data_IF_621483978044
#
_entry.id   IF_621483978044
#
_cell.length_a   1.000
_cell.length_b   1.000
_cell.length_c   1.000
_cell.angle_alpha   90.00
_cell.angle_beta   90.00
_cell.angle_gamma   90.00
#
_symmetry.space_group_name_H-M   'P 1'
#
loop_
_entity.id
_entity.type
_entity.pdbx_description
1 polymer ?
#
# COMPACT_ATOMS: atom_id res chain seq x y z
N UNK A 1 -5.99 -18.17 22.76
CA UNK A 1 -5.51 -17.41 22.96
C UNK A 1 -4.28 -17.06 22.98
N UNK A 2 -3.96 -18.33 23.90
CA UNK A 2 -2.17 -18.51 24.50
C UNK A 2 -1.12 -18.57 23.42
N UNK A 3 -1.24 -19.50 22.44
CA UNK A 3 -0.12 -19.56 21.45
C UNK A 3 0.70 -18.44 20.80
N UNK A 4 -0.19 -17.91 20.64
CA UNK A 4 0.06 -16.38 19.94
C UNK A 4 0.87 -15.53 20.68
N UNK A 5 1.04 -15.42 21.99
CA UNK A 5 2.09 -14.94 22.64
C UNK A 5 3.08 -15.75 22.74
N UNK A 6 3.34 -16.97 23.15
CA UNK A 6 3.89 -17.58 22.61
C UNK A 6 5.22 -17.63 21.93
N UNK A 7 4.35 -17.70 20.49
CA UNK A 7 4.98 -17.35 19.48
C UNK A 7 6.33 -15.98 18.98
N UNK A 8 5.51 -14.97 19.51
CA UNK A 8 5.72 -13.67 19.20
C UNK A 8 7.27 -13.44 21.02
N UNK A 9 7.08 -13.90 21.59
CA UNK A 9 8.34 -14.11 22.94
C UNK A 9 9.96 -14.11 22.07
N UNK A 10 10.31 -14.28 20.76
CA UNK A 10 11.68 -14.76 20.07
C UNK A 10 11.40 -13.67 19.16
N UNK A 11 10.75 -13.04 18.74
CA UNK A 11 10.62 -12.04 17.37
C UNK A 11 11.45 -10.81 17.49
N UNK A 12 11.74 -10.42 18.74
CA UNK A 12 12.80 -9.43 19.09
C UNK A 12 14.12 -9.85 18.58
N UNK A 13 14.59 -11.37 18.89
CA UNK A 13 16.11 -11.54 18.91
C UNK A 13 16.00 -12.25 17.03
N UNK A 14 15.07 -12.46 16.75
CA UNK A 14 14.89 -12.76 15.11
C UNK A 14 15.09 -11.62 14.03
N UNK A 15 14.42 -10.85 14.73
CA UNK A 15 14.11 -9.70 13.76
C UNK A 15 16.02 -8.79 13.97
N UNK A 16 16.29 -8.72 15.50
CA UNK A 16 17.73 -8.46 15.35
C UNK A 16 18.73 -8.79 14.59
N UNK A 17 18.56 -10.30 14.57
CA UNK A 17 19.19 -11.21 13.59
C UNK A 17 18.83 -10.87 12.06
N UNK A 18 17.54 -10.60 11.92
CA UNK A 18 17.78 -10.63 10.00
C UNK A 18 17.96 -8.99 10.10
N UNK A 19 17.68 -7.93 10.51
CA UNK A 19 18.48 -6.52 10.60
C UNK A 19 19.82 -6.62 10.09
N UNK A 20 20.92 -7.83 10.65
CA UNK A 20 22.26 -7.71 10.51
C UNK A 20 22.28 -8.53 9.42
N UNK A 21 21.53 -9.06 8.16
CA UNK A 21 21.77 -9.99 7.02
C UNK A 21 21.26 -9.09 6.00
N UNK A 22 22.55 -8.00 5.29
CA UNK A 22 22.21 -7.46 4.73
C UNK A 22 21.39 -8.34 2.50
N UNK A 23 21.87 -9.73 3.23
CA UNK A 23 21.13 -10.62 1.99
C UNK A 23 19.75 -10.88 2.48
N UNK A 24 19.38 -10.47 3.58
CA UNK A 24 17.97 -10.74 3.80
C UNK A 24 17.41 -12.39 4.23
N UNK A 25 16.23 -12.61 4.18
CA UNK A 25 15.19 -13.36 4.77
C UNK A 25 16.16 -15.29 4.28
N UNK A 26 16.96 -14.89 2.71
CA UNK A 26 17.85 -16.16 2.64
C UNK A 26 19.02 -16.04 3.38
N UNK A 27 19.68 -15.43 3.96
CA UNK A 27 20.78 -15.63 4.16
C UNK A 27 20.59 -15.83 5.90
N UNK A 28 19.89 -14.84 6.15
CA UNK A 28 19.16 -15.01 7.68
C UNK A 28 18.26 -17.19 7.85
N UNK A 29 17.77 -17.45 6.73
CA UNK A 29 17.21 -19.07 6.69
C UNK A 29 19.07 -19.97 6.53
N UNK A 30 19.56 -19.42 5.61
CA UNK A 30 21.07 -20.23 5.84
C UNK A 30 21.87 -20.37 6.88
N UNK A 31 21.75 -18.62 7.70
CA UNK A 31 22.49 -18.90 9.09
C UNK A 31 22.05 -19.73 10.13
N UNK A 32 20.47 -20.00 10.32
CA UNK A 32 19.68 -20.97 10.93
C UNK A 32 20.29 -22.18 11.14
N UNK A 33 20.06 -22.83 9.38
CA UNK A 33 20.91 -23.98 9.31
C UNK A 33 21.85 -24.40 9.33
N UNK A 34 22.82 -23.43 9.57
CA UNK A 34 24.18 -23.40 9.81
C UNK A 34 24.69 -23.21 11.21
N UNK A 35 23.73 -22.92 12.06
CA UNK A 35 23.86 -23.07 13.27
C UNK A 35 23.12 -24.39 13.97
N UNK A 36 22.13 -25.22 13.53
CA UNK A 36 21.55 -25.96 13.71
C UNK A 36 22.66 -27.21 12.98
N UNK A 37 23.45 -27.49 12.15
CA UNK A 37 24.28 -28.10 11.73
C UNK A 37 25.70 -28.07 12.79
N UNK A 38 25.86 -27.00 13.16
CA UNK A 38 26.90 -26.85 14.19
C UNK A 38 26.49 -27.31 15.86
N UNK A 39 24.74 -26.98 16.07
CA UNK A 39 25.04 -27.06 17.67
C UNK A 39 24.21 -27.58 18.04
N UNK A 40 23.33 -28.66 17.23
CA UNK A 40 22.29 -29.71 17.36
C UNK A 40 22.65 -30.71 16.49
N UNK A 41 22.16 -32.07 17.08
CA UNK A 41 21.97 -33.34 15.88
C UNK A 41 20.65 -33.41 15.09
N UNK A 42 20.34 -32.34 14.86
CA UNK A 42 19.18 -31.68 13.48
C UNK A 42 19.27 -32.72 12.35
N UNK A 43 20.50 -33.00 11.58
CA UNK A 43 21.01 -33.44 10.49
C UNK A 43 21.32 -35.32 10.68
N UNK A 44 21.89 -35.53 11.71
CA UNK A 44 22.28 -36.77 12.18
C UNK A 44 21.83 -37.40 13.05
N UNK A 45 21.30 -36.85 13.80
CA UNK A 45 20.17 -37.80 14.93
C UNK A 45 19.34 -38.28 14.85
N UNK A 46 18.49 -38.42 13.64
CA UNK A 46 17.14 -38.64 13.07
C UNK A 46 17.33 -39.73 12.32
N UNK A 47 16.17 -40.70 11.78
CA UNK A 47 15.78 -41.64 10.26
C UNK A 47 16.72 -40.68 9.06
N UNK A 48 16.72 -41.67 8.21
CA UNK A 48 16.89 -40.44 6.84
C UNK A 48 15.91 -39.76 6.45
N UNK A 49 16.19 -38.87 6.07
CA UNK A 49 15.12 -37.79 5.36
C UNK A 49 14.24 -36.86 6.51
N UNK A 50 14.44 -37.41 8.05
CA UNK A 50 13.49 -36.99 8.94
C UNK A 50 13.67 -35.06 9.19
N UNK A 51 14.94 -34.57 9.10
CA UNK A 51 15.28 -33.50 8.81
C UNK A 51 14.45 -32.25 8.00
N UNK A 52 14.78 -33.20 6.29
CA UNK A 52 13.55 -32.59 5.58
C UNK A 52 12.17 -32.49 5.73
N UNK A 53 11.68 -33.46 6.24
CA UNK A 53 9.88 -33.81 6.52
C UNK A 53 9.84 -33.02 7.63
N UNK A 54 10.57 -32.80 8.39
CA UNK A 54 10.07 -31.51 9.75
C UNK A 54 10.24 -30.21 8.85
N UNK A 55 11.20 -30.00 8.52
CA UNK A 55 11.24 -28.45 7.82
C UNK A 55 9.85 -28.46 6.95
N UNK A 56 9.05 -29.52 5.84
CA UNK A 56 8.57 -29.59 4.75
C UNK A 56 6.96 -29.09 6.40
N UNK A 57 6.76 -30.22 6.79
CA UNK A 57 5.79 -30.11 8.04
C UNK A 57 5.65 -28.94 8.59
N UNK A 58 6.56 -27.93 8.96
CA UNK A 58 6.73 -26.69 9.84
C UNK A 58 6.18 -25.64 8.62
N UNK A 59 6.96 -25.72 7.76
CA UNK A 59 6.69 -24.65 6.65
C UNK A 59 5.34 -24.79 6.00
N UNK A 60 4.56 -26.43 5.51
CA UNK A 60 3.40 -25.91 5.37
C UNK A 60 2.38 -25.47 6.27
N UNK A 61 2.30 -25.87 7.98
CA UNK A 61 1.86 -25.34 8.49
C UNK A 61 1.70 -24.17 8.45
N UNK A 62 2.43 -23.21 8.69
CA UNK A 62 2.92 -21.59 8.61
C UNK A 62 2.00 -20.98 7.40
N UNK A 63 2.53 -21.93 6.21
CA UNK A 63 1.68 -21.64 4.68
C UNK A 63 0.66 -21.51 5.20
N UNK A 64 0.13 -22.38 5.54
CA UNK A 64 -1.61 -22.58 5.88
C UNK A 64 -2.03 -21.77 6.28
N UNK A 65 -1.45 -21.14 7.68
CA UNK A 65 -2.29 -19.89 8.83
C UNK A 65 -1.87 -18.77 7.95
N UNK A 66 -1.12 -18.35 7.38
CA UNK A 66 -0.32 -17.39 6.38
C UNK A 66 -1.98 -16.95 5.91
N UNK A 67 -2.16 -18.00 4.73
CA UNK A 67 -3.03 -17.99 3.91
C UNK A 67 -4.76 -17.90 4.17
N UNK A 68 -4.82 -18.83 5.69
CA UNK A 68 -6.08 -18.32 6.20
C UNK A 68 -6.16 -16.85 6.73
N UNK A 69 -5.36 -16.53 6.67
CA UNK A 69 -5.44 -15.01 7.59
C UNK A 69 -5.53 -13.98 6.15
N UNK A 70 -4.65 -14.18 5.30
CA UNK A 70 -5.00 -13.59 3.78
C UNK A 70 -6.20 -13.90 3.33
N UNK A 71 -7.03 -14.78 3.17
CA UNK A 71 -8.32 -15.28 3.02
C UNK A 71 -9.06 -14.41 3.97
N UNK A 72 -9.09 -14.41 5.30
CA UNK A 72 -10.30 -13.79 5.83
C UNK A 72 -10.07 -11.89 5.69
N UNK A 73 -8.73 -10.84 5.47
CA UNK A 73 -8.47 -9.46 5.22
C UNK A 73 -9.09 -9.55 4.05
N UNK A 74 -9.16 -10.43 3.05
CA UNK A 74 -9.53 -9.97 1.61
C UNK A 74 -11.62 -10.08 2.01
N UNK A 75 -11.93 -11.28 2.72
CA UNK A 75 -13.19 -11.53 3.07
C UNK A 75 -13.48 -10.17 3.66
N UNK A 76 -13.01 -9.83 4.65
CA UNK A 76 -13.41 -8.28 5.42
C UNK A 76 -13.31 -7.21 4.19
N UNK A 77 -12.10 -7.10 3.92
CA UNK A 77 -12.51 -6.14 2.69
C UNK A 77 -13.38 -5.81 1.24
N UNK A 78 -13.89 -7.16 1.32
CA UNK A 78 -14.96 -7.15 -0.06
C UNK A 78 -15.98 -7.07 0.80
N UNK A 79 -16.09 -7.46 2.00
CA UNK A 79 -17.65 -6.80 2.80
C UNK A 79 -17.79 -5.49 3.01
N UNK A 80 -16.46 -5.27 3.60
CA UNK A 80 -16.83 -3.51 3.71
C UNK A 80 -16.67 -2.71 2.26
N UNK A 81 -16.54 -3.40 1.16
CA UNK A 81 -16.41 -2.54 0.42
C UNK A 81 -18.15 -2.83 -0.31
N UNK A 82 -18.91 -3.97 0.15
CA UNK A 82 -20.30 -4.22 -0.30
C UNK A 82 -21.32 -2.98 0.81
N UNK A 83 -20.61 -3.33 2.24
CA UNK A 83 -21.48 -2.01 3.35
C UNK A 83 -21.13 -1.02 2.38
N UNK A 84 -20.35 -0.29 2.25
CA UNK A 84 -19.89 0.86 1.52
C UNK A 84 -20.64 1.39 0.56
N UNK A 85 -21.18 0.31 -0.50
CA UNK A 85 -21.31 0.52 -2.04
C UNK A 85 -23.02 0.99 -1.57
N UNK A 86 -23.56 -0.40 -0.55
CA UNK A 86 -25.03 -0.44 -0.18
C UNK A 86 -25.15 1.03 0.31
N UNK A 87 -24.52 1.66 1.42
CA UNK A 87 -24.65 2.99 2.06
C UNK A 87 -24.47 4.10 1.04
N UNK A 88 -24.21 4.18 0.17
CA UNK A 88 -23.84 5.21 -0.75
C UNK A 88 -24.93 5.07 -1.75
N UNK A 89 -25.88 4.16 -1.92
CA UNK A 89 -26.79 3.55 -2.81
C UNK A 89 -27.82 3.63 -1.81
N UNK A 90 -28.13 3.62 -0.91
CA UNK A 90 -29.52 4.48 -0.53
C UNK A 90 -30.07 5.40 -0.81
N UNK A 91 -31.14 5.59 -0.83
CA UNK A 91 -31.83 7.46 -1.29
C UNK A 91 -31.30 7.49 0.14
N UNK A 92 -31.36 9.51 0.23
CA UNK A 92 -31.75 9.92 1.66
C UNK A 92 -33.25 10.12 1.30
N UNK A 93 -34.33 9.41 2.15
CA UNK A 93 -35.61 9.62 2.15
C UNK A 93 -35.76 11.48 2.70
N UNK A 94 -35.89 12.25 1.35
CA UNK A 94 -36.12 13.42 1.81
C UNK A 94 -37.74 12.98 1.22
N UNK A 95 -38.99 13.38 2.18
CA UNK A 95 -40.13 13.91 2.03
C UNK A 95 -40.15 14.71 0.57
N UNK A 96 -40.51 14.01 -0.53
CA UNK A 96 -41.63 15.05 -1.26
C UNK A 96 -42.19 13.97 -2.55
N UNK A 97 -43.54 14.47 -2.57
CA UNK A 97 -44.42 13.41 -3.61
C UNK A 97 -44.64 12.68 -4.98
N UNK A 98 -44.55 11.80 -5.24
CA UNK A 98 -45.67 11.40 -6.31
C UNK A 98 -46.23 11.82 -7.76
N UNK A 99 -46.23 11.08 -8.53
CA UNK A 99 -46.40 11.36 -10.09
C UNK A 99 -45.48 10.44 -10.72
N UNK A 100 -46.02 9.24 -10.98
CA UNK A 100 -46.30 8.83 -12.02
C UNK A 100 -45.67 8.32 -13.58
N UNK A 101 -45.61 7.25 -13.67
CA UNK A 101 -44.96 6.75 -15.34
C UNK A 101 -45.72 7.63 -16.97
N UNK A 102 -44.50 7.78 -17.47
CA UNK A 102 -44.79 7.77 -18.98
C UNK A 102 -43.42 7.33 -19.69
N UNK A 103 -44.00 6.92 -21.05
CA UNK A 103 -43.10 6.17 -21.65
C UNK A 103 -42.09 6.24 -22.90
N UNK A 104 -41.33 5.55 -23.44
CA UNK A 104 -40.55 6.18 -24.43
C UNK A 104 -40.66 6.23 -25.44
N UNK A 105 -42.07 7.22 -25.65
CA UNK A 105 -42.42 7.73 -27.00
C UNK A 105 -41.65 9.44 -27.66
N UNK A 106 -41.33 9.59 -26.44
CA UNK A 106 -40.71 11.18 -26.28
C UNK A 106 -39.28 11.52 -26.86
N UNK A 107 -38.95 10.24 -26.68
CA UNK A 107 -37.23 10.40 -26.82
C UNK A 107 -36.70 10.32 -28.31
N UNK A 108 -38.01 9.69 -29.01
CA UNK A 108 -37.61 9.94 -30.71
C UNK A 108 -38.20 11.12 -31.37
N UNK A 109 -38.89 11.98 -30.73
CA UNK A 109 -39.04 13.22 -31.48
C UNK A 109 -38.05 14.08 -31.12
N UNK A 110 -37.27 13.97 -30.56
CA UNK A 110 -35.52 15.02 -30.50
C UNK A 110 -35.00 14.88 -31.22
N UNK A 111 -34.55 13.24 -31.42
CA UNK A 111 -33.88 12.96 -32.32
C UNK A 111 -33.66 13.23 -33.64
N UNK A 112 -35.29 13.88 -34.20
CA UNK A 112 -35.53 13.38 -36.00
C UNK A 112 -35.65 15.43 -36.03
N UNK A 113 -35.33 16.37 -35.10
CA UNK A 113 -34.98 17.47 -35.50
C UNK A 113 -33.55 18.23 -35.15
N UNK A 114 -32.88 17.63 -34.80
CA UNK A 114 -31.22 17.35 -34.81
C UNK A 114 -30.84 16.66 -36.17
N UNK A 115 -31.28 15.94 -36.74
CA UNK A 115 -30.77 15.27 -37.97
C UNK A 115 -30.99 16.13 -39.34
N UNK A 116 -32.25 16.73 -38.82
CA UNK A 116 -32.64 17.65 -39.79
C UNK A 116 -32.08 19.02 -39.96
N UNK A 117 -31.02 19.08 -38.91
CA UNK A 117 -30.47 20.66 -38.99
C UNK A 117 -28.63 20.44 -39.18
N UNK A 118 -28.63 19.35 -39.70
CA UNK A 118 -26.93 18.94 -39.50
C UNK A 118 -26.97 18.79 -41.35
N UNK A 119 -27.87 18.46 -41.97
CA UNK A 119 -27.47 18.31 -43.31
C UNK A 119 -27.23 19.44 -44.20
N UNK A 120 -27.49 20.35 -43.65
CA UNK A 120 -27.28 22.02 -44.56
C UNK A 120 -26.42 22.55 -44.75
N UNK A 121 -24.79 21.60 -44.19
CA UNK A 121 -23.47 22.75 -43.94
C UNK A 121 -22.75 21.35 -44.64
N UNK A 122 -22.28 21.33 -46.16
CA UNK A 122 -21.39 21.05 -46.35
C UNK A 122 -20.51 21.40 -47.73
N UNK A 123 -19.37 20.94 -47.87
CA UNK A 123 -18.15 21.59 -48.84
C UNK A 123 -17.74 23.30 -48.79
N UNK A 124 -16.36 23.33 -49.08
CA UNK A 124 -15.06 23.08 -49.74
C UNK A 124 -13.48 23.24 -49.46
N UNK A 125 -13.05 23.06 -49.88
CA UNK A 125 -11.99 22.02 -50.57
C UNK A 125 -10.80 21.30 -50.01
N UNK A 126 -10.25 20.30 -50.37
CA UNK A 126 -8.84 19.79 -51.39
C UNK A 126 -7.30 20.48 -50.34
N UNK A 127 -6.87 18.96 -50.12
CA UNK A 127 -5.34 18.73 -50.35
C UNK A 127 -4.00 18.97 -50.24
N UNK A 128 -2.62 18.38 -49.93
CA UNK A 128 -1.67 18.49 -49.52
C UNK A 128 -0.50 18.77 -50.49
N UNK A 129 0.98 19.25 -49.99
CA UNK A 129 1.96 18.00 -49.87
C UNK A 129 3.02 18.60 -48.95
N UNK A 130 3.85 17.53 -48.69
CA UNK A 130 5.39 17.51 -47.87
C UNK A 130 5.82 18.48 -46.71
N UNK A 131 7.05 18.01 -46.58
CA UNK A 131 8.43 16.80 -45.90
C UNK A 131 8.89 17.29 -45.06
N UNK A 132 10.03 15.96 -44.40
CA UNK A 132 11.25 16.08 -43.77
C UNK A 132 11.16 16.76 -42.59
N UNK A 133 12.40 16.18 -41.39
CA UNK A 133 12.95 15.28 -41.38
C UNK A 133 12.93 14.82 -39.46
N UNK A 134 13.17 13.88 -39.31
CA UNK A 134 14.17 13.40 -38.22
C UNK A 134 14.33 13.76 -36.54
N UNK A 135 14.80 13.16 -35.63
CA UNK A 135 15.86 12.39 -36.01
C UNK A 135 15.27 10.87 -34.24
N UNK A 136 15.68 10.24 -34.49
CA UNK A 136 16.64 8.81 -33.50
C UNK A 136 16.24 9.27 -31.59
N UNK A 137 16.44 8.19 -30.78
CA UNK A 137 16.09 6.85 -30.44
C UNK A 137 16.12 6.59 -29.04
N UNK A 138 15.77 5.35 -28.41
CA UNK A 138 16.27 3.90 -28.64
C UNK A 138 15.46 3.02 -28.00
N UNK A 139 15.11 1.89 -28.17
CA UNK A 139 14.23 1.06 -27.34
C UNK A 139 15.54 0.55 -26.68
N UNK A 140 14.97 0.04 -25.39
CA UNK A 140 15.25 -1.14 -24.70
C UNK A 140 14.31 -2.15 -24.10
N UNK A 141 13.90 -3.05 -24.50
CA UNK A 141 13.17 -4.34 -24.68
C UNK A 141 13.39 -5.10 -23.15
N UNK A 142 12.64 -4.96 -21.78
CA UNK A 142 12.50 -5.74 -20.97
C UNK A 142 11.35 -6.45 -20.54
N UNK A 143 10.72 -7.57 -21.56
CA UNK A 143 9.40 -7.86 -21.61
C UNK A 143 9.68 -8.64 -20.60
N UNK A 144 8.61 -8.45 -19.22
CA UNK A 144 7.92 -8.94 -18.07
C UNK A 144 6.43 -8.91 -17.74
N UNK A 145 5.90 -9.59 -18.09
CA UNK A 145 4.16 -9.57 -18.87
C UNK A 145 3.67 -9.19 -17.13
N UNK A 146 2.91 -8.17 -17.87
CA UNK A 146 2.10 -7.24 -17.15
C UNK A 146 0.67 -8.28 -17.07
N UNK A 147 0.40 -9.03 -15.83
CA UNK A 147 -1.07 -9.12 -15.13
C UNK A 147 -1.90 -7.73 -15.37
N UNK A 148 -2.62 -8.16 -16.27
CA UNK A 148 -3.64 -6.64 -16.33
C UNK A 148 -4.16 -6.55 -15.50
N UNK A 149 -4.12 -6.70 -13.99
CA UNK A 149 -4.45 -6.73 -13.00
C UNK A 149 -3.92 -5.77 -11.97
N UNK A 150 -2.75 -5.39 -12.23
CA UNK A 150 -1.97 -4.48 -11.64
C UNK A 150 -2.12 -3.27 -11.95
N UNK A 151 -2.02 -2.96 -13.22
CA UNK A 151 -2.32 -1.13 -13.47
C UNK A 151 -3.01 -0.15 -12.68
N UNK A 152 -2.16 0.76 -11.99
CA UNK A 152 -2.28 1.87 -10.87
C UNK A 152 -1.84 0.72 -9.55
N UNK A 153 -1.29 0.44 -9.28
CA UNK A 153 -0.52 -0.26 -7.79
C UNK A 153 0.53 0.12 -7.83
N UNK A 154 0.97 0.96 -6.62
CA UNK A 154 2.22 1.60 -6.83
C UNK A 154 3.37 0.23 -6.24
N UNK A 155 4.15 -0.15 -6.86
CA UNK A 155 5.33 -1.36 -6.70
C UNK A 155 5.74 -0.85 -5.10
N UNK A 156 6.17 -1.90 -4.21
CA UNK A 156 6.33 -1.70 -3.05
C UNK A 156 7.75 -1.50 -2.97
N UNK A 157 8.52 -0.37 -2.56
CA UNK A 157 10.12 -0.88 -2.42
C UNK A 157 10.64 -1.66 -1.93
N UNK A 158 12.02 -1.66 -1.93
CA UNK A 158 13.02 -2.76 -0.77
C UNK A 158 12.48 -2.92 0.36
N UNK A 159 12.25 -1.66 1.24
CA UNK A 159 11.52 -1.69 2.84
C UNK A 159 10.17 -2.31 2.73
N UNK A 160 9.71 -3.23 2.18
CA UNK A 160 8.03 -3.47 2.02
C UNK A 160 6.86 -1.96 2.11
N UNK A 161 7.23 -0.80 1.80
CA UNK A 161 6.70 0.46 1.77
C UNK A 161 6.52 1.10 0.16
N UNK A 162 6.58 2.22 0.16
CA UNK A 162 6.14 3.05 -0.91
C UNK A 162 6.87 4.51 -0.93
N UNK A 163 7.65 4.74 -2.27
CA UNK A 163 7.87 6.02 -2.43
C UNK A 163 6.73 7.17 -3.04
N UNK A 164 6.43 8.06 -2.26
CA UNK A 164 5.93 8.93 -3.07
C UNK A 164 6.45 10.67 -3.33
N UNK A 165 6.13 11.16 -4.09
CA UNK A 165 6.85 12.59 -4.56
C UNK A 165 7.02 13.48 -3.31
N UNK A 166 6.77 13.11 -2.34
CA UNK A 166 6.43 13.80 -1.36
C UNK A 166 6.82 13.45 0.61
N UNK A 167 6.94 12.03 -0.04
CA UNK A 167 7.44 11.51 1.45
C UNK A 167 7.51 10.01 1.07
N UNK A 168 8.65 9.21 1.41
CA UNK A 168 8.96 7.48 1.56
C UNK A 168 8.82 7.01 2.89
N UNK A 169 8.23 5.92 2.96
CA UNK A 169 8.17 5.12 3.89
C UNK A 169 8.70 3.63 3.12
N UNK A 170 9.18 3.08 4.93
CA UNK A 170 9.28 1.57 4.85
C UNK A 170 8.95 1.07 6.16
N UNK A 171 8.76 -0.36 5.54
CA UNK A 171 7.70 -0.95 7.04
C UNK A 171 8.79 -2.48 7.34
N UNK A 172 8.76 -3.25 8.75
CA UNK A 172 8.36 -4.24 9.21
C UNK A 172 7.26 -4.45 9.52
N UNK A 173 7.26 -6.15 10.22
CA UNK A 173 6.50 -6.67 10.81
C UNK A 173 5.88 -5.69 12.16
N UNK A 174 6.74 -5.11 13.21
CA UNK A 174 6.66 -4.21 14.18
C UNK A 174 6.44 -2.60 13.74
N UNK A 175 7.05 -2.03 13.08
CA UNK A 175 7.19 -0.29 12.72
C UNK A 175 7.17 0.02 11.18
N UNK A 176 7.21 1.49 10.80
CA UNK A 176 6.76 1.67 9.60
C UNK A 176 8.20 3.00 10.43
N UNK A 177 8.68 3.34 9.32
CA UNK A 177 9.30 4.29 9.38
C UNK A 177 9.22 5.16 8.06
N UNK A 178 8.70 6.49 8.22
CA UNK A 178 8.42 7.40 6.93
C UNK A 178 9.84 8.64 7.48
N UNK A 179 10.12 8.56 6.02
CA UNK A 179 10.84 10.56 5.67
C UNK A 179 10.00 11.19 5.04
N UNK A 180 9.71 12.66 5.36
CA UNK A 180 9.71 13.69 4.65
C UNK A 180 10.57 14.82 4.41
N UNK A 181 10.69 14.70 3.02
CA UNK A 181 11.93 16.04 2.88
C UNK A 181 11.22 17.12 2.70
N UNK A 182 11.23 18.59 3.44
CA UNK A 182 10.57 19.56 2.71
C UNK A 182 11.93 20.36 2.61
N UNK A 183 11.22 21.35 1.12
CA UNK A 183 12.40 21.97 0.20
C UNK A 183 12.12 23.20 0.76
N UNK A 184 12.99 23.11 1.82
CA UNK A 184 13.12 24.59 2.70
C UNK A 184 14.59 25.26 2.49
N UNK A 185 14.67 26.93 2.08
CA UNK A 185 16.27 26.96 1.88
C UNK A 185 16.75 26.99 3.36
N UNK A 186 16.07 27.36 4.40
CA UNK A 186 16.70 27.17 5.81
C UNK A 186 16.89 25.70 6.90
N UNK A 187 17.78 25.53 7.37
CA UNK A 187 17.82 24.06 8.24
C UNK A 187 16.54 24.37 9.35
N UNK A 188 15.31 23.46 8.95
CA UNK A 188 14.22 23.27 10.37
C UNK A 188 14.96 23.05 11.71
N UNK A 189 14.04 23.40 12.60
CA UNK A 189 13.99 23.24 13.79
C UNK A 189 12.99 22.95 14.23
N UNK A 190 12.84 21.95 15.60
CA UNK A 190 11.33 21.04 16.27
C UNK A 190 9.79 22.77 16.26
N UNK A 191 10.61 23.94 16.62
CA UNK A 191 9.61 24.67 16.57
C UNK A 191 8.99 25.27 15.19
N UNK A 192 9.37 25.13 14.22
CA UNK A 192 8.92 25.50 12.88
C UNK A 192 8.42 23.92 12.29
N UNK A 193 8.17 22.53 12.85
CA UNK A 193 7.43 21.58 12.09
C UNK A 193 6.49 21.47 12.94
N UNK A 194 5.19 21.04 12.76
CA UNK A 194 4.50 19.88 13.55
C UNK A 194 4.49 18.63 13.14
N UNK A 195 4.46 18.15 14.08
CA UNK A 195 3.79 16.08 14.33
C UNK A 195 3.58 15.87 15.16
N UNK A 196 2.03 15.71 14.68
CA UNK A 196 0.90 14.76 15.69
C UNK A 196 0.74 13.79 15.28
N UNK A 197 1.57 12.39 16.53
CA UNK A 197 0.81 11.51 16.23
C UNK A 197 -0.08 10.66 17.70
N UNK A 198 -1.07 10.03 16.97
CA UNK A 198 -2.29 9.88 17.43
C UNK A 198 -2.41 8.16 17.10
N UNK A 199 -3.25 7.55 18.04
CA UNK A 199 -3.50 5.97 17.91
C UNK A 199 -3.70 5.71 16.83
N UNK A 200 -4.79 6.40 15.96
CA UNK A 200 -5.23 6.23 14.65
C UNK A 200 -4.98 7.56 13.61
N UNK A 201 -4.44 8.37 13.92
CA UNK A 201 -4.21 9.26 13.25
C UNK A 201 -2.44 10.46 13.28
N UNK A 202 -2.47 10.61 12.06
CA UNK A 202 -0.92 11.45 12.24
C UNK A 202 -1.07 12.65 11.16
N UNK A 203 -0.43 13.78 11.71
CA UNK A 203 -0.44 15.00 10.87
C UNK A 203 0.89 15.30 11.20
N UNK A 204 1.78 15.64 9.84
CA UNK A 204 3.27 16.18 9.59
C UNK A 204 3.18 17.14 8.25
N UNK A 205 3.58 18.56 9.21
CA UNK A 205 4.02 19.97 7.89
C UNK A 205 4.91 20.74 8.70
N UNK A 206 4.96 21.69 8.06
CA UNK A 206 5.26 23.17 8.61
C UNK A 206 4.50 24.01 9.33
N UNK A 207 4.43 24.72 10.88
CA UNK A 207 4.18 25.41 11.43
C UNK A 207 3.62 26.67 10.64
N UNK A 208 2.41 26.86 10.57
CA UNK A 208 1.79 27.91 9.49
C UNK A 208 1.65 27.53 8.44
N UNK A 209 1.62 26.68 7.48
CA UNK A 209 1.41 26.00 6.39
C UNK A 209 0.30 24.76 6.35
N UNK A 210 -0.68 24.19 5.19
CA UNK A 210 -0.94 23.27 5.42
C UNK A 210 -0.16 22.07 5.50
N UNK A 211 -0.48 21.19 6.31
CA UNK A 211 0.32 19.55 6.32
C UNK A 211 0.42 19.06 5.44
N UNK A 212 1.67 18.51 4.91
CA UNK A 212 1.73 17.73 4.06
C UNK A 212 1.24 16.27 4.28
N UNK A 213 0.91 15.75 5.41
CA UNK A 213 0.52 14.47 5.96
C UNK A 213 -0.91 14.81 6.49
N UNK A 214 -1.88 14.83 6.27
CA UNK A 214 -2.69 14.79 7.53
C UNK A 214 -4.16 13.36 7.20
N UNK A 215 -4.05 12.36 8.21
CA UNK A 215 -4.85 11.24 7.92
C UNK A 215 -5.23 10.12 8.58
N UNK A 216 -6.01 9.45 8.45
CA UNK A 216 -6.43 8.35 9.68
C UNK A 216 -5.96 7.50 8.60
N UNK A 217 -4.49 6.88 10.10
CA UNK A 217 -3.15 5.83 9.87
C UNK A 217 -4.19 4.34 9.47
N UNK A 218 -3.65 3.74 8.60
CA UNK A 218 -4.29 2.13 8.47
C UNK A 218 -4.60 1.40 9.29
N UNK A 219 -3.79 1.10 10.32
CA UNK A 219 -4.14 0.67 11.75
C UNK A 219 -3.60 1.51 13.01
N UNK A 220 -3.76 0.54 14.03
CA UNK A 220 -3.07 1.61 15.23
C UNK A 220 -1.72 1.63 16.22
N UNK A 221 -1.74 3.09 16.35
CA UNK A 221 -0.11 2.93 16.80
C UNK A 221 0.15 2.73 18.40
N UNK A 222 1.55 2.37 18.65
CA UNK A 222 1.98 2.33 20.41
C UNK A 222 2.44 4.07 20.40
N UNK A 223 1.73 4.97 20.40
CA UNK A 223 1.72 6.47 20.54
C UNK A 223 2.85 6.61 21.68
N UNK A 224 3.67 5.90 22.81
CA UNK A 224 4.23 6.42 23.72
C UNK A 224 5.70 5.47 23.03
N UNK A 225 5.72 4.59 22.32
CA UNK A 225 6.62 4.30 21.42
C UNK A 225 7.22 4.74 20.02
N UNK A 226 6.17 5.68 19.75
CA UNK A 226 6.42 6.47 18.72
C UNK A 226 7.95 7.67 18.76
N UNK A 227 8.06 8.14 17.99
CA UNK A 227 8.89 9.02 17.62
C UNK A 227 9.38 9.70 16.65
N UNK A 228 9.84 10.74 16.41
CA UNK A 228 10.18 11.56 15.56
C UNK A 228 11.54 12.43 15.56
N UNK A 229 12.23 12.74 14.47
CA UNK A 229 13.49 13.53 14.52
C UNK A 229 13.61 14.72 13.43
N UNK A 230 14.61 15.06 13.18
CA UNK A 230 15.09 15.97 12.10
C UNK A 230 16.00 15.86 11.49
N UNK A 231 16.16 14.64 10.20
CA UNK A 231 17.67 14.50 9.92
C UNK A 231 17.94 15.31 8.65
N UNK A 232 19.19 16.02 9.18
CA UNK A 232 20.10 16.99 8.17
C UNK A 232 19.34 18.61 7.90
N UNK A 233 18.84 18.60 9.04
CA UNK A 233 17.81 19.50 9.35
C UNK A 233 16.67 20.25 7.94
N UNK A 234 16.99 19.28 7.01
CA UNK A 234 15.95 19.18 5.52
C UNK A 234 14.62 17.93 5.79
N UNK A 235 14.56 16.85 6.32
CA UNK A 235 13.90 15.60 6.24
C UNK A 235 13.58 15.45 7.91
N UNK A 236 12.00 15.33 7.62
CA UNK A 236 11.43 15.01 9.02
C UNK A 236 10.97 13.44 8.95
N UNK A 237 11.79 12.87 9.72
CA UNK A 237 11.79 11.11 9.98
C UNK A 237 10.72 11.16 11.25
N UNK A 238 10.12 9.86 10.79
CA UNK A 238 8.82 9.97 12.06
C UNK A 238 8.91 8.00 11.28
N UNK A 239 9.20 7.26 13.21
CA UNK A 239 9.08 6.10 13.53
C UNK A 239 7.87 5.33 14.23
N UNK A 240 6.99 4.76 13.98
CA UNK A 240 5.71 4.64 14.19
C UNK A 240 6.00 2.68 14.66
N UNK A 241 5.82 2.70 15.82
CA UNK A 241 5.88 1.31 16.78
C UNK A 241 4.13 0.57 16.41
N UNK A 242 4.06 -0.23 15.77
CA UNK A 242 2.65 -1.12 15.91
C UNK A 242 2.16 -1.41 16.79
N UNK A 243 1.08 -2.00 16.91
CA UNK A 243 0.18 -2.28 18.13
C UNK A 243 0.55 -4.10 17.45
N UNK A 244 0.92 -5.01 18.32
CA UNK A 244 1.18 -6.36 17.82
C UNK A 244 0.01 -6.96 16.98
N UNK A 245 0.27 -8.26 16.21
CA UNK A 245 -0.71 -8.62 15.91
C UNK A 245 -0.71 -7.93 14.44
N UNK A 246 -0.51 -6.85 14.07
CA UNK A 246 -0.78 -6.29 12.76
C UNK A 246 0.09 -6.49 11.65
N UNK A 247 -0.90 -6.41 10.24
CA UNK A 247 -0.81 -7.20 8.96
C UNK A 247 0.28 -5.91 8.15
N UNK A 248 1.20 -6.59 7.52
CA UNK A 248 2.14 -5.58 6.76
C UNK A 248 0.52 -4.75 5.84
N UNK A 249 1.08 -2.82 5.68
CA UNK A 249 0.31 -2.15 5.47
C UNK A 249 0.51 -1.75 3.98
N UNK A 250 -0.51 -2.10 3.07
CA UNK A 250 -0.91 -1.84 1.81
C UNK A 250 -0.41 -0.91 1.17
N UNK A 251 -1.00 0.39 2.08
CA UNK A 251 -1.20 1.97 2.50
C UNK A 251 -1.17 2.20 3.39
N UNK A 252 -0.33 3.30 3.77
CA UNK A 252 0.13 4.03 4.81
C UNK A 252 -0.87 4.75 5.63
N UNK A 253 -1.87 5.55 4.91
CA UNK A 253 -3.07 6.12 5.19
C UNK A 253 -3.73 5.42 4.53
N UNK A 254 -5.12 5.36 5.32
CA UNK A 254 -6.77 5.24 4.87
C UNK A 254 -7.31 5.92 3.58
N UNK A 255 -7.57 5.49 2.55
CA UNK A 255 -8.34 6.11 1.32
C UNK A 255 -9.09 6.97 1.87
N UNK A 256 -9.15 8.37 1.69
CA UNK A 256 -10.23 8.97 1.86
C UNK A 256 -11.31 8.89 0.75
N UNK A 257 -12.57 8.59 1.03
CA UNK A 257 -13.31 9.39 0.12
C UNK A 257 -13.44 10.72 -0.66
N UNK A 258 -12.82 11.27 -1.30
CA UNK A 258 -12.37 12.15 -2.01
C UNK A 258 -13.36 12.05 -3.13
#
# INVERSE_FOLDING_TARGET
MAGAAEDERFDGMLLAMAQQHDGGVQELVNTFFSFLRRKTDFFVGGESGAAEKLIHEAFNHHNKLSRATQEKIEAEKREAQKREHVVKQKPMERDEPRITELTDEEAEKLQKEIDKNKAERKNETDQSPNKIQQLESQKDEDEDVEDEKDKGKLKPNSGNGADLPYYRWTQTLSEVDLAVPFPVSFRLKGKDVIVEIKRRRMTVGLKGQTPILDGELFNEVKVEDCSWLIEDGKVVTVHLEKVRGQLVMKMFFKMGRG
#
